data_IF_501257427138
#
_entry.id   IF_501257427138
#
_cell.length_a   1.000
_cell.length_b   1.000
_cell.length_c   1.000
_cell.angle_alpha   90.00
_cell.angle_beta   90.00
_cell.angle_gamma   90.00
#
_symmetry.space_group_name_H-M   'P 1'
#
loop_
_entity.id
_entity.type
_entity.pdbx_description
1 polymer ?
#
# COMPACT_ATOMS: atom_id res chain seq x y z
N UNK A 1 -30.44 -3.93 -29.04
CA UNK A 1 -29.39 -3.70 -29.49
C UNK A 1 -28.46 -2.76 -29.00
N UNK A 2 -27.54 -3.13 -27.93
CA UNK A 2 -26.86 -2.07 -27.21
C UNK A 2 -25.57 -2.43 -28.12
N UNK A 3 -24.93 -1.12 -28.76
CA UNK A 3 -23.62 -0.77 -29.19
C UNK A 3 -22.94 -0.04 -28.31
N UNK A 4 -21.38 -1.27 -28.26
CA UNK A 4 -20.66 -0.60 -27.27
C UNK A 4 -19.69 -0.19 -28.11
N UNK A 5 -18.74 1.89 -28.01
CA UNK A 5 -17.61 2.28 -28.75
C UNK A 5 -16.81 2.39 -27.80
N UNK A 6 -15.87 1.91 -28.09
CA UNK A 6 -14.40 1.45 -27.10
C UNK A 6 -13.43 2.56 -27.99
N UNK A 7 -13.08 3.70 -27.37
CA UNK A 7 -12.43 4.92 -28.00
C UNK A 7 -11.10 5.12 -27.03
N UNK A 8 -10.09 5.17 -27.92
CA UNK A 8 -8.81 5.62 -27.28
C UNK A 8 -8.40 7.18 -26.88
N UNK A 9 -9.55 8.20 -27.73
CA UNK A 9 -9.63 9.45 -27.78
C UNK A 9 -10.90 10.10 -26.74
N UNK A 10 -10.78 11.37 -26.43
CA UNK A 10 -11.81 11.92 -25.61
C UNK A 10 -12.61 12.30 -27.02
N UNK A 11 -13.72 12.07 -26.60
CA UNK A 11 -15.14 12.40 -27.24
C UNK A 11 -15.52 13.06 -27.28
N UNK A 12 -15.58 14.11 -28.25
CA UNK A 12 -16.13 15.22 -28.99
C UNK A 12 -17.61 15.22 -29.19
N UNK A 13 -18.93 15.47 -28.37
CA UNK A 13 -19.69 15.45 -29.34
C UNK A 13 -20.10 16.57 -29.69
N UNK A 14 -20.10 16.92 -30.98
CA UNK A 14 -20.70 17.92 -31.88
C UNK A 14 -22.17 17.65 -32.48
N UNK A 15 -22.35 19.57 -31.70
CA UNK A 15 -23.88 19.91 -32.08
C UNK A 15 -25.31 18.93 -31.47
N UNK A 16 -26.23 19.82 -31.16
CA UNK A 16 -27.26 19.70 -30.11
C UNK A 16 -27.26 19.96 -28.41
N UNK A 17 -28.04 20.82 -28.51
CA UNK A 17 -28.82 21.03 -26.97
C UNK A 17 -28.93 20.03 -26.15
N UNK A 18 -27.82 19.31 -25.46
CA UNK A 18 -28.00 18.17 -24.43
C UNK A 18 -27.54 18.18 -23.24
N UNK A 19 -27.67 19.75 -22.56
CA UNK A 19 -27.74 19.76 -21.12
C UNK A 19 -28.32 18.70 -20.18
N UNK A 20 -29.13 18.15 -20.95
CA UNK A 20 -30.48 17.21 -20.21
C UNK A 20 -30.36 15.72 -20.08
N UNK A 21 -29.13 15.07 -20.65
CA UNK A 21 -29.11 13.45 -21.24
C UNK A 21 -27.54 13.08 -20.35
N UNK A 22 -26.84 13.83 -19.53
CA UNK A 22 -25.78 13.71 -18.61
C UNK A 22 -26.26 14.14 -17.35
N UNK A 23 -27.15 13.88 -16.37
CA UNK A 23 -27.40 14.35 -15.22
C UNK A 23 -26.51 13.22 -14.28
N UNK A 24 -25.37 14.36 -13.64
CA UNK A 24 -24.25 14.42 -12.56
C UNK A 24 -22.91 14.27 -12.86
N UNK A 25 -21.85 14.37 -12.61
CA UNK A 25 -20.44 14.02 -12.56
C UNK A 25 -20.25 12.81 -13.50
N UNK A 26 -19.84 12.85 -14.76
CA UNK A 26 -19.15 11.61 -15.55
C UNK A 26 -18.13 10.59 -14.65
N UNK A 27 -17.63 11.10 -13.44
CA UNK A 27 -16.78 10.49 -12.84
C UNK A 27 -17.58 9.85 -11.18
N UNK A 28 -16.85 8.26 -11.16
CA UNK A 28 -17.50 7.86 -10.56
C UNK A 28 -16.69 8.46 -8.90
N UNK A 29 -18.18 9.03 -8.43
CA UNK A 29 -17.99 9.30 -6.72
C UNK A 29 -17.18 8.35 -5.99
N UNK A 30 -16.03 8.48 -6.08
CA UNK A 30 -15.10 7.95 -4.74
C UNK A 30 -14.95 8.22 -3.86
N UNK A 31 -15.41 8.00 -2.08
CA UNK A 31 -14.70 8.71 -1.43
C UNK A 31 -12.97 8.36 -1.68
N UNK A 32 -12.26 9.41 -1.55
CA UNK A 32 -10.72 9.57 -1.67
C UNK A 32 -9.94 10.31 -0.92
N UNK A 33 -8.87 9.29 -0.43
CA UNK A 33 -7.73 10.02 0.09
C UNK A 33 -6.31 10.05 -0.30
N UNK A 34 -5.79 11.35 -0.28
CA UNK A 34 -4.24 11.49 -1.05
C UNK A 34 -3.89 12.35 0.36
N UNK A 35 -2.38 11.86 0.29
CA UNK A 35 -1.86 12.20 0.73
C UNK A 35 -0.34 12.94 0.23
N UNK A 36 0.40 14.01 0.10
CA UNK A 36 2.01 14.11 -0.66
C UNK A 36 3.06 14.71 0.47
N UNK A 37 2.33 14.73 1.93
CA UNK A 37 3.18 14.89 3.00
C UNK A 37 4.13 16.01 2.63
N UNK A 38 3.29 16.70 2.44
CA UNK A 38 3.98 18.45 2.45
C UNK A 38 3.52 19.21 3.74
N UNK A 39 2.57 18.89 4.47
CA UNK A 39 2.54 19.35 5.62
C UNK A 39 2.55 18.40 6.61
N UNK A 40 2.21 18.86 7.97
CA UNK A 40 2.40 17.99 9.20
C UNK A 40 1.61 16.08 9.29
N UNK A 41 1.88 15.42 10.04
CA UNK A 41 1.31 14.36 10.01
C UNK A 41 0.56 14.50 10.95
N UNK A 42 -0.89 14.46 10.26
CA UNK A 42 -2.39 14.58 11.10
C UNK A 42 -2.90 13.34 11.55
N UNK A 43 -1.64 13.14 12.94
CA UNK A 43 -2.45 12.35 13.98
C UNK A 43 -3.67 11.92 13.67
N UNK A 44 -4.60 12.95 13.83
CA UNK A 44 -6.26 12.74 13.51
C UNK A 44 -6.65 11.65 12.50
N UNK A 45 -5.56 11.51 11.48
CA UNK A 45 -5.80 10.66 9.81
C UNK A 45 -5.02 9.08 10.18
N UNK A 46 -3.88 9.58 10.61
CA UNK A 46 -2.80 8.55 10.83
C UNK A 46 -2.67 7.88 12.35
N UNK A 47 -2.71 6.76 12.76
CA UNK A 47 -2.02 6.10 13.31
C UNK A 47 -0.64 5.64 13.58
N UNK A 48 0.67 6.07 14.32
CA UNK A 48 2.28 5.91 14.43
C UNK A 48 2.52 4.81 15.12
N UNK A 49 2.89 4.10 14.79
CA UNK A 49 3.69 3.01 15.55
C UNK A 49 5.37 2.66 15.68
N UNK A 50 6.02 2.89 16.66
CA UNK A 50 7.69 3.19 16.56
C UNK A 50 7.70 2.26 17.80
N UNK A 51 8.38 0.74 17.32
CA UNK A 51 9.06 -0.41 18.37
C UNK A 51 10.36 -0.13 18.94
N UNK A 52 11.28 0.51 18.26
CA UNK A 52 12.42 0.59 18.92
C UNK A 52 12.90 2.15 19.50
N UNK A 53 14.09 2.62 19.81
CA UNK A 53 14.57 3.43 20.94
C UNK A 53 15.03 4.96 19.94
N UNK A 54 15.35 4.43 18.65
CA UNK A 54 15.65 5.51 17.62
C UNK A 54 14.87 5.24 16.51
N UNK A 55 13.58 4.91 16.90
CA UNK A 55 12.75 4.99 15.31
C UNK A 55 11.91 6.05 15.73
N UNK A 56 11.89 6.35 14.34
CA UNK A 56 11.34 7.69 13.76
C UNK A 56 10.24 7.70 13.03
N UNK A 57 9.08 8.17 13.03
CA UNK A 57 8.23 8.82 11.57
C UNK A 57 8.07 10.36 12.00
N UNK A 58 8.82 11.04 11.02
CA UNK A 58 8.66 12.06 10.61
C UNK A 58 9.03 12.77 9.22
N UNK A 59 8.41 13.99 9.22
CA UNK A 59 8.33 14.82 8.00
C UNK A 59 9.98 15.35 7.53
N UNK A 60 10.27 15.10 6.21
CA UNK A 60 11.69 15.49 5.78
C UNK A 60 11.40 16.63 4.81
N UNK A 61 12.38 18.14 5.50
CA UNK A 61 11.72 18.87 4.31
C UNK A 61 12.81 18.75 3.02
N UNK A 62 12.22 18.51 2.19
CA UNK A 62 12.55 17.79 0.95
C UNK A 62 11.73 17.95 0.25
N UNK A 63 12.09 18.74 -1.05
CA UNK A 63 11.19 19.22 -2.56
C UNK A 63 10.50 18.06 -2.51
N UNK A 64 8.85 18.45 -2.44
CA UNK A 64 7.69 17.82 -3.03
C UNK A 64 7.13 17.00 -1.72
N UNK A 65 7.60 17.11 -0.31
CA UNK A 65 6.88 16.28 0.50
C UNK A 65 7.40 14.98 0.63
N UNK A 66 7.62 14.47 2.08
CA UNK A 66 7.93 13.17 2.07
C UNK A 66 7.72 13.03 4.00
N UNK A 67 7.12 11.87 3.88
CA UNK A 67 7.38 11.08 5.18
C UNK A 67 8.42 10.21 5.66
N UNK A 68 9.23 10.36 5.94
CA UNK A 68 10.75 9.92 6.37
C UNK A 68 10.21 8.54 7.43
N UNK A 69 10.60 7.53 6.98
CA UNK A 69 10.69 6.33 8.13
C UNK A 69 12.52 6.32 8.80
N UNK A 70 12.59 6.51 9.68
CA UNK A 70 14.12 6.30 10.43
C UNK A 70 13.64 4.95 10.87
N UNK A 71 14.22 3.94 10.78
CA UNK A 71 14.61 2.89 11.50
C UNK A 71 15.54 2.67 12.45
N UNK A 72 15.93 1.97 13.43
CA UNK A 72 16.77 2.25 14.31
C UNK A 72 17.99 0.91 14.06
N UNK A 73 18.47 0.94 15.08
CA UNK A 73 19.85 -0.08 14.66
C UNK A 73 19.88 -1.53 15.27
N UNK A 74 19.11 -1.70 16.24
CA UNK A 74 18.41 -3.15 16.55
C UNK A 74 17.77 -4.06 15.63
N UNK A 75 17.89 -5.36 15.44
CA UNK A 75 17.21 -6.25 14.56
C UNK A 75 15.73 -6.11 14.96
N UNK A 76 14.82 -6.02 14.05
CA UNK A 76 13.46 -5.88 13.74
C UNK A 76 12.94 -4.20 14.94
N UNK A 77 14.18 -3.59 15.15
CA UNK A 77 13.32 -2.16 14.87
C UNK A 77 12.72 -1.76 14.22
N UNK A 78 10.87 -0.81 14.28
CA UNK A 78 10.59 -1.20 13.35
C UNK A 78 9.47 0.28 13.43
N UNK A 79 8.65 0.40 12.46
CA UNK A 79 7.70 2.12 12.21
C UNK A 79 7.10 1.74 10.93
N UNK A 80 5.61 1.50 12.38
CA UNK A 80 4.34 1.48 11.07
C UNK A 80 3.45 2.91 10.98
N UNK A 81 3.27 3.19 9.87
CA UNK A 81 2.21 4.59 9.71
C UNK A 81 0.80 3.71 8.78
N UNK A 82 -0.14 3.86 9.34
CA UNK A 82 -1.60 3.28 9.16
C UNK A 82 -2.29 4.55 9.23
N UNK A 83 -3.30 4.64 7.90
CA UNK A 83 -4.67 5.10 8.19
C UNK A 83 -5.81 4.82 8.99
N UNK A 84 -6.74 5.45 8.49
CA UNK A 84 -8.03 5.00 9.17
C UNK A 84 -8.73 3.59 8.82
N UNK A 85 -9.06 3.06 9.85
CA UNK A 85 -10.06 1.59 9.49
C UNK A 85 -11.41 2.18 8.69
N UNK A 86 -11.52 2.13 7.77
CA UNK A 86 -12.61 3.01 6.75
C UNK A 86 -13.29 2.08 5.88
N UNK A 87 -12.09 1.43 4.78
CA UNK A 87 -12.05 1.18 3.11
C UNK A 87 -12.02 -0.38 3.70
N UNK A 88 -13.02 -1.23 2.49
CA UNK A 88 -14.06 -1.87 2.08
C UNK A 88 -13.62 -2.84 0.72
N UNK A 89 -13.39 -3.92 1.00
CA UNK A 89 -13.01 -5.07 -0.63
C UNK A 89 -14.12 -4.98 -1.15
N UNK A 90 -15.56 -5.36 -0.17
CA UNK A 90 -16.75 -4.74 -1.08
C UNK A 90 -16.94 -3.73 -1.62
N UNK A 91 -16.24 -2.90 -1.94
CA UNK A 91 -16.45 -1.72 -2.71
C UNK A 91 -15.18 -1.44 -3.35
N UNK A 92 -14.61 -2.31 -3.66
CA UNK A 92 -13.23 -2.06 -4.58
C UNK A 92 -12.44 -1.46 -4.09
N UNK A 93 -11.99 -1.63 -2.97
CA UNK A 93 -10.91 -0.61 -2.38
C UNK A 93 -9.41 -0.90 -3.22
N UNK A 94 -8.42 0.69 -3.42
CA UNK A 94 -7.75 0.84 -3.95
C UNK A 94 -6.48 1.58 -3.05
N UNK A 95 -5.73 0.92 -2.68
CA UNK A 95 -4.00 1.56 -2.72
C UNK A 95 -3.07 2.18 -3.81
N UNK A 96 -2.63 3.55 -3.77
CA UNK A 96 -1.55 3.22 -4.27
C UNK A 96 -0.47 4.21 -3.24
N UNK A 97 0.78 3.93 -3.20
CA UNK A 97 1.95 4.65 -2.77
C UNK A 97 3.31 4.76 -3.26
N UNK A 98 4.01 5.77 -3.21
CA UNK A 98 5.20 6.08 -3.44
C UNK A 98 6.20 5.84 -2.71
N UNK A 99 7.13 5.12 -2.60
CA UNK A 99 7.85 4.60 -1.48
C UNK A 99 9.71 4.25 -2.31
N UNK A 100 10.55 5.29 -1.33
CA UNK A 100 11.43 4.70 -1.72
C UNK A 100 12.48 4.16 -0.36
N UNK A 101 13.48 3.26 -0.71
CA UNK A 101 13.89 2.76 0.37
C UNK A 101 15.59 2.93 0.23
N UNK A 102 16.10 3.42 1.21
CA UNK A 102 17.54 3.30 1.05
C UNK A 102 18.61 1.93 1.07
N UNK A 103 18.53 1.01 1.36
CA UNK A 103 19.28 0.28 1.59
C UNK A 103 18.16 -1.21 1.27
N UNK A 104 18.23 -1.94 0.17
CA UNK A 104 16.95 -3.13 0.17
C UNK A 104 17.39 -4.44 0.77
N UNK A 105 19.00 -4.22 1.65
CA UNK A 105 19.64 -5.51 1.71
C UNK A 105 19.78 -5.47 3.47
N UNK A 106 19.07 -4.26 4.16
CA UNK A 106 18.69 -4.09 5.56
C UNK A 106 17.77 -4.10 5.88
N UNK A 107 16.52 -3.95 4.93
CA UNK A 107 14.98 -3.52 5.16
C UNK A 107 14.20 -5.09 5.08
N UNK A 108 13.00 -4.64 5.81
CA UNK A 108 11.81 -5.45 5.69
C UNK A 108 10.64 -4.29 5.35
N UNK A 109 10.23 -4.24 4.10
CA UNK A 109 9.00 -3.21 3.78
C UNK A 109 7.67 -4.18 3.80
N UNK A 110 6.68 -3.36 4.43
CA UNK A 110 5.30 -4.12 4.21
C UNK A 110 4.24 -2.09 3.31
N UNK A 111 3.81 -2.65 2.30
CA UNK A 111 3.02 -1.49 1.68
C UNK A 111 1.56 -1.99 1.53
N UNK A 112 0.49 -1.87 2.01
CA UNK A 112 -0.67 -2.65 1.61
C UNK A 112 -1.90 -1.87 2.15
N UNK A 113 -2.77 -3.37 2.39
CA UNK A 113 -4.07 -2.96 3.84
C UNK A 113 -3.85 -3.85 4.83
N UNK A 114 -4.06 -3.29 5.78
CA UNK A 114 -4.24 -4.16 7.00
C UNK A 114 -5.86 -4.01 7.92
N UNK A 115 -6.61 -5.17 8.46
CA UNK A 115 -7.70 -4.95 8.86
C UNK A 115 -7.54 -3.96 10.99
N UNK A 116 -6.62 -4.25 11.23
CA UNK A 116 -6.03 -3.59 12.10
C UNK A 116 -4.57 -1.78 12.14
N UNK A 117 -5.13 -0.73 13.04
CA UNK A 117 -4.40 0.40 12.98
C UNK A 117 -3.13 0.47 13.33
N UNK A 118 -2.82 -0.78 14.21
CA UNK A 118 -1.72 -1.60 15.16
C UNK A 118 -1.80 -2.56 14.59
N UNK A 119 -0.35 -3.45 14.82
CA UNK A 119 0.11 -4.89 14.24
C UNK A 119 0.58 -5.01 15.74
N UNK A 120 0.68 -6.19 16.20
CA UNK A 120 1.65 -6.94 17.21
C UNK A 120 2.70 -7.11 16.97
N UNK A 121 3.06 -7.53 16.07
CA UNK A 121 4.42 -7.60 15.40
C UNK A 121 4.99 -6.15 14.88
N UNK A 122 4.64 -4.81 14.30
CA UNK A 122 4.47 -3.40 13.89
C UNK A 122 4.55 -3.83 12.53
N UNK A 123 4.48 -5.09 11.66
CA UNK A 123 4.06 -4.99 10.22
C UNK A 123 3.00 -6.19 10.00
N UNK A 124 1.83 -5.81 9.61
CA UNK A 124 1.08 -7.06 9.41
C UNK A 124 1.80 -8.18 8.43
N UNK A 125 2.27 -8.43 7.73
CA UNK A 125 2.72 -9.31 7.46
C UNK A 125 4.33 -9.33 7.09
N UNK A 126 5.47 -9.73 7.21
CA UNK A 126 6.90 -9.96 7.14
C UNK A 126 7.55 -11.15 7.12
N UNK A 127 8.46 -10.95 6.06
CA UNK A 127 9.41 -12.49 6.59
C UNK A 127 10.59 -12.56 7.49
N UNK A 128 10.10 -13.23 8.06
CA UNK A 128 11.20 -13.70 9.51
C UNK A 128 12.12 -15.16 9.16
N UNK A 129 13.31 -14.79 9.78
CA UNK A 129 14.36 -16.33 9.27
C UNK A 129 13.99 -16.93 7.82
N UNK A 130 13.57 -16.26 6.66
CA UNK A 130 13.27 -16.69 5.40
C UNK A 130 11.80 -16.67 4.99
N UNK A 131 11.20 -17.08 6.60
CA UNK A 131 9.53 -17.46 6.62
C UNK A 131 8.49 -16.69 6.57
N UNK A 132 7.55 -16.72 5.76
CA UNK A 132 6.64 -15.20 6.06
C UNK A 132 5.97 -15.40 7.26
N UNK A 133 5.89 -14.44 8.68
CA UNK A 133 4.81 -14.47 9.83
C UNK A 133 3.57 -13.48 9.41
N UNK A 134 2.52 -13.95 9.81
CA UNK A 134 1.68 -12.99 9.50
C UNK A 134 0.89 -12.65 11.04
N UNK A 135 0.56 -11.42 11.29
CA UNK A 135 0.44 -10.96 12.66
C UNK A 135 -1.49 -10.67 12.21
N UNK A 136 -1.53 -9.86 11.05
CA UNK A 136 -3.13 -9.79 10.66
C UNK A 136 -3.91 -10.44 10.66
N UNK A 137 -5.09 -10.12 11.12
CA UNK A 137 -6.00 -11.52 10.78
C UNK A 137 -6.46 -11.32 8.90
N UNK A 138 -6.79 -10.16 8.38
CA UNK A 138 -6.83 -9.65 6.99
C UNK A 138 -5.97 -8.69 6.81
N UNK A 139 -5.07 -8.89 5.84
CA UNK A 139 -4.00 -8.19 5.13
C UNK A 139 -3.45 -8.27 3.74
N UNK A 140 -3.46 -7.41 3.12
CA UNK A 140 -3.12 -7.48 1.57
C UNK A 140 -1.74 -6.47 1.22
N UNK A 141 -0.68 -6.79 0.72
CA UNK A 141 0.23 -5.69 0.58
C UNK A 141 1.52 -6.32 -0.03
N UNK A 142 2.22 -5.58 -1.13
CA UNK A 142 3.54 -6.03 -0.73
C UNK A 142 4.59 -5.93 -0.29
N UNK A 143 5.39 -7.17 0.15
CA UNK A 143 6.90 -7.29 0.54
C UNK A 143 8.01 -7.34 -0.06
N UNK A 144 8.66 -6.66 0.48
CA UNK A 144 10.38 -6.70 0.19
C UNK A 144 11.06 -6.59 1.59
N UNK A 145 12.14 -7.39 1.54
CA UNK A 145 12.52 -7.88 2.79
C UNK A 145 13.46 -8.83 3.07
N UNK A 146 14.96 -8.37 3.53
CA UNK A 146 15.96 -8.96 3.44
C UNK A 146 16.15 -10.14 3.71
N UNK A 147 15.65 -11.03 4.80
CA UNK A 147 15.42 -11.79 5.40
C UNK A 147 14.74 -12.97 4.35
N UNK A 148 14.20 -12.66 3.43
CA UNK A 148 14.01 -13.40 2.11
C UNK A 148 14.87 -13.75 1.57
N UNK A 149 16.28 -13.42 1.51
CA UNK A 149 17.61 -13.48 1.03
C UNK A 149 17.80 -13.05 -0.64
N UNK A 150 16.52 -11.80 -1.08
CA UNK A 150 16.00 -11.34 -2.31
C UNK A 150 15.52 -9.88 -2.30
N UNK A 151 15.98 -9.29 -3.17
CA UNK A 151 15.45 -8.02 -3.36
C UNK A 151 14.06 -7.90 -4.33
N UNK A 152 13.76 -8.99 -4.32
CA UNK A 152 12.48 -9.10 -5.03
C UNK A 152 11.43 -8.62 -4.35
N UNK A 153 10.05 -8.11 -5.29
CA UNK A 153 9.18 -7.84 -4.25
C UNK A 153 7.78 -8.71 -4.63
N UNK A 154 7.25 -9.21 -3.24
CA UNK A 154 6.22 -10.27 -3.36
C UNK A 154 5.06 -10.07 -2.98
N UNK A 155 3.99 -10.32 -3.52
CA UNK A 155 2.55 -10.21 -3.46
C UNK A 155 1.94 -10.97 -2.51
N UNK A 156 1.39 -10.41 -1.11
CA UNK A 156 1.02 -11.11 -0.50
C UNK A 156 -0.42 -10.95 0.23
N UNK A 157 -0.84 -11.85 0.13
CA UNK A 157 -2.50 -11.58 1.50
C UNK A 157 -2.94 -12.91 2.61
N UNK A 158 -3.23 -12.07 3.66
CA UNK A 158 -3.88 -13.18 4.55
C UNK A 158 -4.97 -12.42 4.98
N UNK A 159 -6.25 -14.14 5.02
CA UNK A 159 -7.74 -13.92 4.60
C UNK A 159 -8.10 -14.54 6.19
N UNK A 160 -8.53 -14.11 6.86
CA UNK A 160 -9.51 -14.72 8.17
C UNK A 160 -8.06 -15.89 8.88
N UNK A 161 -6.65 -15.32 9.17
CA UNK A 161 -5.55 -15.39 9.31
C UNK A 161 -5.02 -16.60 8.55
N UNK A 162 -5.71 -17.17 7.20
CA UNK A 162 -5.03 -17.98 6.36
C UNK A 162 -4.64 -17.08 5.54
N UNK A 163 -3.16 -17.09 5.22
CA UNK A 163 -1.99 -17.01 4.23
C UNK A 163 -2.32 -17.53 2.97
N UNK A 164 -2.60 -16.53 1.80
CA UNK A 164 -3.22 -17.17 0.74
C UNK A 164 -1.55 -17.12 0.05
N UNK A 165 -1.33 -17.92 -1.01
CA UNK A 165 -0.45 -18.28 -2.26
C UNK A 165 0.67 -17.41 -2.60
N UNK A 166 1.44 -16.82 -1.50
CA UNK A 166 2.91 -15.82 -2.00
C UNK A 166 3.37 -15.58 -3.80
N UNK A 167 3.09 -14.60 -4.28
CA UNK A 167 3.06 -14.68 -5.58
C UNK A 167 4.71 -13.64 -5.85
N UNK A 168 5.72 -13.94 -6.83
CA UNK A 168 6.87 -13.24 -6.88
C UNK A 168 6.41 -12.43 -7.92
N UNK A 169 6.57 -10.99 -7.85
CA UNK A 169 6.27 -9.86 -9.18
C UNK A 169 6.97 -10.20 -10.47
N UNK A 170 8.48 -10.81 -10.26
CA UNK A 170 9.54 -10.80 -11.19
C UNK A 170 10.13 -9.30 -10.86
N UNK A 171 10.07 -8.17 -10.39
CA UNK A 171 10.66 -7.27 -10.13
C UNK A 171 11.04 -7.07 -9.19
N UNK A 172 12.55 -6.83 -8.99
CA UNK A 172 13.21 -6.59 -7.79
C UNK A 172 13.58 -4.78 -7.69
N UNK A 173 13.45 -4.69 -6.64
CA UNK A 173 14.35 -2.85 -5.93
C UNK A 173 15.48 -2.96 -5.73
N UNK A 174 15.73 -2.01 -6.39
CA UNK A 174 16.96 -1.58 -6.08
C UNK A 174 17.73 -0.49 -5.17
N UNK A 175 18.65 -0.45 -4.31
CA UNK A 175 18.76 0.10 -3.25
C UNK A 175 18.81 1.98 -4.05
N UNK A 176 18.18 2.94 -2.92
CA UNK A 176 17.64 4.43 -3.05
C UNK A 176 16.08 4.19 -4.45
N UNK A 177 16.26 3.09 -4.57
CA UNK A 177 15.16 2.75 -5.92
C UNK A 177 14.03 3.50 -5.53
N UNK A 178 12.53 4.52 -6.52
CA UNK A 178 11.23 4.55 -5.57
C UNK A 178 10.88 3.98 -6.50
N UNK A 179 9.77 3.13 -6.33
CA UNK A 179 8.54 2.29 -6.91
C UNK A 179 7.46 2.89 -6.85
N UNK A 180 6.45 3.22 -7.71
CA UNK A 180 4.63 3.05 -7.25
C UNK A 180 3.87 2.23 -7.15
N UNK A 181 4.09 1.58 -5.92
CA UNK A 181 2.99 0.82 -5.59
C UNK A 181 1.76 1.00 -6.03
N UNK A 182 0.97 -0.38 -6.42
CA UNK A 182 -0.44 -0.15 -6.51
C UNK A 182 -1.34 -1.46 -6.40
N UNK A 183 -2.43 -1.58 -5.57
CA UNK A 183 -3.07 -2.69 -4.86
C UNK A 183 -4.74 -2.39 -5.71
N UNK A 184 -5.73 -3.39 -6.13
CA UNK A 184 -7.01 -3.55 -6.12
C UNK A 184 -7.72 -4.55 -5.38
N UNK A 185 -8.41 -4.03 -4.36
CA UNK A 185 -9.08 -5.40 -3.95
C UNK A 185 -10.29 -5.38 -4.13
N UNK A 186 -11.08 -6.39 -5.21
CA UNK A 186 -12.35 -6.88 -6.07
C UNK A 186 -13.27 -6.60 -4.78
N UNK A 187 -14.31 -7.16 -5.14
CA UNK A 187 -15.51 -7.55 -4.13
C UNK A 187 -15.88 -8.71 -3.61
N UNK A 188 -14.60 -9.97 -4.16
CA UNK A 188 -14.26 -11.31 -3.82
C UNK A 188 -13.43 -11.47 -3.02
N UNK A 189 -13.01 -10.13 -2.75
CA UNK A 189 -11.57 -9.93 -1.94
C UNK A 189 -10.47 -10.88 -2.79
N UNK A 190 -9.99 -10.18 -3.67
CA UNK A 190 -9.11 -10.58 -4.49
C UNK A 190 -8.26 -9.55 -5.11
N UNK A 191 -6.54 -9.59 -4.58
CA UNK A 191 -6.03 -8.31 -5.04
C UNK A 191 -5.18 -8.32 -6.35
N UNK A 192 -5.51 -7.59 -7.05
CA UNK A 192 -4.89 -7.20 -8.32
C UNK A 192 -3.86 -6.32 -7.91
N UNK A 193 -2.62 -6.21 -8.44
CA UNK A 193 -1.31 -5.76 -8.06
C UNK A 193 -0.23 -4.93 -9.21
N UNK A 194 0.00 -3.77 -9.23
CA UNK A 194 0.88 -3.14 -10.24
C UNK A 194 2.27 -2.38 -9.32
N UNK A 195 3.32 -2.61 -10.43
CA UNK A 195 4.55 -1.48 -10.00
C UNK A 195 4.62 -0.52 -10.79
N UNK A 196 4.78 0.48 -11.05
CA UNK A 196 5.15 1.73 -11.92
C UNK A 196 4.13 1.52 -13.22
N UNK A 197 3.13 1.15 -12.62
CA UNK A 197 1.55 1.17 -13.60
C UNK A 197 1.33 0.11 -14.32
N UNK A 198 2.37 -1.10 -14.43
CA UNK A 198 2.42 -2.65 -15.10
C UNK A 198 2.04 -3.28 -14.31
N UNK A 199 1.40 -4.56 -14.44
CA UNK A 199 0.45 -5.20 -13.77
C UNK A 199 1.44 -6.24 -13.24
N UNK A 200 1.99 -7.08 -12.35
CA UNK A 200 2.52 -8.05 -11.69
C UNK A 200 2.11 -9.00 -11.31
N UNK A 201 0.58 -8.78 -10.83
CA UNK A 201 0.25 -10.28 -10.56
C UNK A 201 -1.16 -10.32 -9.77
N UNK A 202 -1.66 -11.21 -9.27
CA UNK A 202 -3.37 -11.21 -8.19
C UNK A 202 -3.01 -12.32 -7.42
N UNK A 203 -3.33 -12.08 -5.98
CA UNK A 203 -3.43 -12.76 -4.93
C UNK A 203 -4.91 -13.03 -5.14
N UNK A 204 -5.53 -14.46 -5.23
CA UNK A 204 -6.54 -14.79 -4.79
C UNK A 204 -7.12 -15.17 -3.60
N UNK A 205 -8.38 -14.35 -3.46
CA UNK A 205 -8.91 -14.82 -1.72
C UNK A 205 -7.52 -14.05 -0.58
N UNK A 206 -7.07 -12.42 -0.95
CA UNK A 206 -6.37 -11.81 -0.36
C UNK A 206 -6.44 -11.56 1.34
N UNK A 207 -7.74 -11.40 1.39
CA UNK A 207 -8.57 -10.56 2.05
C UNK A 207 -10.04 -10.84 1.94
N UNK A 208 -10.60 -11.07 3.38
CA UNK A 208 -11.82 -11.41 3.57
C UNK A 208 -12.55 -9.78 2.95
N UNK A 209 -13.21 -9.66 2.21
CA UNK A 209 -13.63 -8.65 1.39
C UNK A 209 -15.18 -7.77 2.68
N UNK A 210 -15.50 -8.27 3.26
CA UNK A 210 -16.38 -7.37 4.18
C UNK A 210 -15.94 -6.88 5.38
N UNK A 211 -14.15 -7.11 5.64
CA UNK A 211 -13.44 -6.66 6.86
C UNK A 211 -13.05 -5.00 6.42
N UNK A 212 -12.99 -4.35 7.28
CA UNK A 212 -12.50 -2.98 7.08
C UNK A 212 -10.83 -3.09 7.29
N UNK A 213 -11.10 -2.20 6.40
CA UNK A 213 -9.09 -2.14 6.67
C UNK A 213 -8.53 -0.54 6.19
N UNK A 214 -7.39 -0.54 6.67
CA UNK A 214 -6.86 0.82 7.01
C UNK A 214 -5.37 0.28 5.79
N UNK A 215 -5.00 1.78 4.89
CA UNK A 215 -3.87 1.76 4.40
C UNK A 215 -2.67 1.44 5.37
N UNK A 216 -1.70 0.63 4.97
CA UNK A 216 -0.55 0.75 5.99
C UNK A 216 0.52 1.15 5.79
N UNK A 217 1.46 1.62 5.58
CA UNK A 217 3.42 1.58 4.89
C UNK A 217 3.93 1.72 6.12
N UNK A 218 4.95 0.45 6.41
CA UNK A 218 5.73 0.07 7.79
C UNK A 218 6.89 -0.44 7.26
N UNK A 219 7.79 -0.28 7.82
CA UNK A 219 9.00 -1.22 7.58
C UNK A 219 9.88 -1.47 8.63
N UNK A 220 11.06 -2.67 8.81
CA UNK A 220 11.51 -2.90 10.03
C UNK A 220 13.42 -3.06 9.71
N UNK A 221 14.34 -2.66 10.56
CA UNK A 221 15.60 -3.36 10.07
C UNK A 221 16.24 -4.65 10.33
N UNK A 222 16.63 -5.07 9.51
CA UNK A 222 16.76 -6.76 9.53
C UNK A 222 18.54 -6.69 9.52
N UNK A 223 18.68 -7.15 10.26
CA UNK A 223 20.54 -7.77 11.17
C UNK A 223 21.62 -6.69 11.66
N UNK A 224 20.45 -6.05 11.67
CA UNK A 224 20.90 -4.91 12.88
C UNK A 224 22.13 -3.82 11.89
N UNK A 225 21.57 -3.34 10.43
CA UNK A 225 22.21 -1.82 9.88
C UNK A 225 21.93 -0.68 10.42
N UNK A 226 22.72 0.01 9.67
CA UNK A 226 23.05 1.04 10.25
C UNK A 226 22.45 2.11 10.03
N UNK A 227 20.76 2.73 9.88
CA UNK A 227 20.26 3.92 9.77
C UNK A 227 19.61 3.47 8.58
N UNK A 228 18.96 2.27 8.49
CA UNK A 228 17.96 2.38 6.70
C UNK A 228 16.77 3.20 6.84
N UNK A 229 16.50 3.88 5.86
CA UNK A 229 15.75 4.80 5.90
C UNK A 229 14.22 4.57 5.02
N UNK A 230 13.22 4.53 5.18
CA UNK A 230 12.18 4.54 3.87
C UNK A 230 11.11 5.83 3.91
N UNK A 231 11.27 6.40 2.57
CA UNK A 231 10.60 7.81 2.10
C UNK A 231 9.43 7.39 1.50
N UNK A 232 8.26 7.85 2.51
CA UNK A 232 6.69 7.56 1.47
C UNK A 232 6.63 9.02 1.01
N UNK A 233 6.39 8.95 -0.13
CA UNK A 233 6.07 10.54 -1.09
C UNK A 233 4.41 10.62 -0.93
N UNK A 234 4.19 9.80 -1.02
CA UNK A 234 2.57 9.90 -1.67
C UNK A 234 1.64 8.67 -1.09
N UNK A 235 0.72 8.62 -0.44
CA UNK A 235 -0.42 7.72 -0.55
C UNK A 235 -1.84 8.23 -0.48
N UNK A 236 -2.70 7.33 -1.68
CA UNK A 236 -3.45 7.40 -2.14
C UNK A 236 -4.36 6.14 -1.93
N UNK A 237 -5.60 6.64 -1.58
CA UNK A 237 -6.28 5.44 -1.23
C UNK A 237 -8.15 6.05 -1.88
N UNK A 238 -8.97 4.97 -2.05
CA UNK A 238 -10.39 5.03 -2.52
C UNK A 238 -11.07 4.28 -2.72
N UNK A 239 -12.01 4.46 -2.38
CA UNK A 239 -13.20 3.04 -2.86
C UNK A 239 -14.33 3.32 -3.92
N UNK A 240 -14.99 2.49 -4.79
CA UNK A 240 -16.45 3.10 -4.85
C UNK A 240 -17.67 3.34 -3.64
N UNK A 241 -18.19 4.42 -4.24
CA UNK A 241 -19.68 4.96 -3.46
C UNK A 241 -20.25 3.92 -3.19
N UNK A 242 -21.42 4.43 -2.75
CA UNK A 242 -22.39 3.16 -2.01
C UNK A 242 -23.96 3.11 -2.87
#
# INVERSE_FOLDING_TARGET
>A
MSQQLTTSRTLEFQDHSHKTNVFGPMIPRNPQFTDHFVDWVDTSKYTLTVGGSSDAIAFSATAGGQCLFTLGQADNDACMLAGKLIWNGSKNCSLNARVTITDVSGVALFVGFSDAETESNLLPMDYKDGTLVTTADDAVGFICDADKGTSSIYLVGTKNTTNATVVDSGVDWGDTETKELAITVDTNGHAYFWIDGVSVGKVTDAVTAATLLCPVVGGAVRAADLGETINLRRLSVWEDET
#
